data_IF_655620559939
#
_entry.id   IF_655620559939
#
_cell.length_a   1.000
_cell.length_b   1.000
_cell.length_c   1.000
_cell.angle_alpha   90.00
_cell.angle_beta   90.00
_cell.angle_gamma   90.00
#
_symmetry.space_group_name_H-M   'P 1'
#
loop_
_entity.id
_entity.type
_entity.pdbx_description
1 polymer ?
#
# COMPACT_ATOMS: atom_id res chain seq x y z
N UNK A 1 11.62 26.20 9.49
CA UNK A 1 10.49 24.55 9.02
C UNK A 1 11.74 23.49 8.58
N UNK A 2 11.35 23.22 7.30
CA UNK A 2 12.30 22.06 6.95
C UNK A 2 13.64 21.38 7.58
N UNK A 3 14.51 22.27 8.11
CA UNK A 3 15.42 21.93 9.53
C UNK A 3 15.19 21.37 10.42
N UNK A 4 13.83 21.99 11.24
CA UNK A 4 13.25 21.31 11.87
C UNK A 4 12.96 20.39 11.91
N UNK A 5 11.80 19.96 10.60
CA UNK A 5 11.63 18.40 10.71
C UNK A 5 12.41 17.67 10.48
N UNK A 6 13.31 18.03 9.69
CA UNK A 6 14.65 16.71 9.92
C UNK A 6 15.31 16.14 10.72
N UNK A 7 15.57 17.50 11.55
CA UNK A 7 15.66 17.53 13.38
C UNK A 7 14.90 16.18 13.99
N UNK A 8 13.41 16.61 14.23
CA UNK A 8 12.79 16.00 14.90
C UNK A 8 12.89 14.03 14.19
N UNK A 9 12.52 14.39 12.96
CA UNK A 9 12.66 13.00 12.49
C UNK A 9 13.81 12.33 12.71
N UNK A 10 15.23 13.49 12.88
CA UNK A 10 16.18 12.80 13.11
C UNK A 10 16.08 11.98 14.21
N UNK A 11 15.86 12.61 15.24
CA UNK A 11 15.22 12.01 17.07
C UNK A 11 15.21 10.54 16.71
N UNK A 12 13.73 10.37 15.69
CA UNK A 12 13.43 8.77 15.96
C UNK A 12 13.89 8.06 15.36
N UNK A 13 14.79 8.10 14.82
CA UNK A 13 16.13 7.34 14.47
C UNK A 13 16.72 6.38 15.32
N UNK A 14 15.63 4.87 15.33
CA UNK A 14 16.70 4.05 16.20
C UNK A 14 17.63 3.47 15.89
N UNK A 15 18.62 3.14 14.67
CA UNK A 15 20.22 3.16 14.25
C UNK A 15 21.05 3.89 14.09
N UNK A 16 20.77 5.30 15.35
CA UNK A 16 22.07 5.96 15.50
C UNK A 16 23.01 5.57 16.82
N UNK A 17 24.10 6.11 16.67
CA UNK A 17 24.96 5.26 17.34
C UNK A 17 24.50 5.56 19.46
N UNK A 18 23.96 6.62 19.43
CA UNK A 18 23.42 7.27 20.52
C UNK A 18 21.86 7.67 20.59
N UNK A 19 21.18 6.68 20.22
CA UNK A 19 19.46 6.44 20.14
C UNK A 19 19.08 5.81 21.75
N UNK A 20 18.21 6.59 22.44
CA UNK A 20 18.23 6.48 23.87
C UNK A 20 16.61 6.14 23.69
N UNK A 21 15.61 5.31 24.27
CA UNK A 21 13.93 5.16 24.44
C UNK A 21 13.59 6.68 24.59
N UNK A 22 14.05 7.21 25.23
CA UNK A 22 13.43 8.67 25.96
C UNK A 22 13.47 9.55 24.45
N UNK A 23 15.08 9.35 23.47
CA UNK A 23 14.85 10.46 22.82
C UNK A 23 14.03 9.78 21.50
N UNK A 24 13.86 8.84 21.17
CA UNK A 24 12.69 8.47 20.46
C UNK A 24 11.43 8.43 20.62
N UNK A 25 11.04 8.47 22.24
CA UNK A 25 9.89 9.08 22.30
C UNK A 25 9.53 10.37 22.58
N UNK A 26 10.33 10.99 22.80
CA UNK A 26 10.55 12.63 22.60
C UNK A 26 10.40 13.20 21.40
N UNK A 27 11.30 12.75 20.24
CA UNK A 27 11.23 12.66 18.93
C UNK A 27 9.91 12.63 18.32
N UNK A 28 8.80 11.64 18.33
CA UNK A 28 7.84 10.95 18.05
C UNK A 28 6.57 11.57 18.44
N UNK A 29 6.98 12.12 19.79
CA UNK A 29 5.81 13.95 20.44
C UNK A 29 6.05 14.69 19.96
N UNK A 30 7.04 14.83 19.38
CA UNK A 30 7.55 16.08 19.05
C UNK A 30 7.29 16.29 17.82
N UNK A 31 7.44 14.85 16.68
CA UNK A 31 6.66 15.36 15.60
C UNK A 31 5.22 15.00 15.05
N UNK A 32 4.72 14.64 16.15
CA UNK A 32 3.35 14.77 16.40
C UNK A 32 2.45 15.61 16.82
N UNK A 33 3.12 16.65 18.07
CA UNK A 33 2.46 18.23 17.63
C UNK A 33 2.80 18.76 16.90
N UNK A 34 3.47 18.86 15.97
CA UNK A 34 4.04 19.16 15.16
C UNK A 34 2.83 19.17 13.95
N UNK A 35 2.36 18.14 13.62
CA UNK A 35 1.55 17.71 12.47
C UNK A 35 0.00 17.96 12.92
N UNK A 36 0.20 17.82 14.65
CA UNK A 36 -1.29 18.33 14.88
C UNK A 36 -1.83 19.76 15.10
N UNK A 37 -0.32 20.77 15.23
CA UNK A 37 -0.56 21.84 15.11
C UNK A 37 -0.64 22.50 13.51
N UNK A 38 -0.03 21.71 13.02
CA UNK A 38 0.19 22.34 11.50
C UNK A 38 -1.24 21.99 10.53
N UNK A 39 -1.43 20.92 11.20
CA UNK A 39 -2.72 20.19 10.15
C UNK A 39 -2.86 19.62 9.15
N UNK A 40 -3.93 20.40 8.27
CA UNK A 40 -3.55 19.60 6.33
C UNK A 40 -2.66 20.89 5.87
N UNK A 41 -2.04 22.13 6.51
CA UNK A 41 -1.52 23.15 5.43
C UNK A 41 -0.18 22.58 5.71
N UNK A 42 0.48 21.64 6.40
CA UNK A 42 1.54 20.81 5.92
C UNK A 42 1.98 20.13 4.35
N UNK A 43 0.47 20.13 4.07
CA UNK A 43 0.45 19.15 2.91
C UNK A 43 1.20 20.34 1.29
N UNK A 44 0.56 21.94 1.98
CA UNK A 44 1.06 22.59 0.80
C UNK A 44 2.10 23.21 0.46
N UNK A 45 3.16 22.88 1.18
CA UNK A 45 4.80 22.82 1.41
C UNK A 45 5.49 21.47 0.32
N UNK A 46 5.46 21.69 -0.47
CA UNK A 46 6.56 20.67 -1.20
C UNK A 46 7.43 20.04 -0.48
N UNK A 47 8.81 20.93 -0.29
CA UNK A 47 9.59 20.41 0.31
C UNK A 47 9.65 19.64 2.27
N UNK A 48 8.57 20.18 2.84
CA UNK A 48 7.83 19.00 3.63
C UNK A 48 7.30 17.96 3.59
N UNK A 49 6.48 17.31 2.18
CA UNK A 49 6.24 16.61 1.83
C UNK A 49 7.45 15.68 1.54
N UNK A 50 8.10 16.21 1.10
CA UNK A 50 9.24 14.97 0.43
C UNK A 50 9.79 14.98 1.78
N UNK A 51 10.15 15.56 2.87
CA UNK A 51 10.64 14.87 4.10
C UNK A 51 9.65 13.66 4.95
N UNK A 52 9.02 13.91 4.61
CA UNK A 52 7.52 13.29 4.86
C UNK A 52 7.65 12.13 4.66
N UNK A 53 7.41 11.83 3.18
CA UNK A 53 7.17 10.68 1.93
C UNK A 53 8.88 9.63 2.16
N UNK A 54 9.83 10.22 2.45
CA UNK A 54 11.30 9.66 2.20
C UNK A 54 11.76 9.60 3.69
N UNK A 55 11.93 10.44 4.41
CA UNK A 55 12.58 10.63 5.99
C UNK A 55 11.63 9.88 7.09
N UNK A 56 10.51 11.08 7.10
CA UNK A 56 9.80 10.28 8.28
C UNK A 56 8.68 8.59 8.31
N UNK A 57 8.07 8.71 6.97
CA UNK A 57 7.93 7.42 6.51
C UNK A 57 8.59 6.10 6.62
N UNK A 58 9.85 6.35 6.34
CA UNK A 58 10.97 5.16 6.29
C UNK A 58 11.35 5.09 8.59
N UNK A 59 11.30 6.11 8.85
CA UNK A 59 11.40 6.09 10.36
C UNK A 59 10.31 5.14 11.33
N UNK A 60 9.25 5.58 10.78
CA UNK A 60 7.93 4.84 11.04
C UNK A 60 8.26 3.44 10.65
N UNK A 61 8.20 3.12 9.33
CA UNK A 61 8.40 2.03 9.18
C UNK A 61 9.58 0.95 9.95
N UNK A 62 11.13 1.55 10.17
CA UNK A 62 11.61 1.43 11.20
C UNK A 62 11.06 1.34 12.65
N UNK A 63 10.60 1.99 13.41
CA UNK A 63 9.97 1.96 14.55
C UNK A 63 8.74 0.66 15.00
N UNK A 64 8.19 0.37 13.86
CA UNK A 64 7.24 -0.40 13.48
C UNK A 64 7.94 -1.74 14.06
N UNK A 65 9.14 -1.99 13.64
CA UNK A 65 9.70 -2.91 14.30
C UNK A 65 10.35 -3.31 15.62
N UNK A 66 10.12 -2.39 16.53
CA UNK A 66 10.75 -2.23 17.88
C UNK A 66 9.55 -3.05 18.48
N UNK A 67 10.24 -4.15 19.87
CA UNK A 67 9.50 -4.61 20.95
C UNK A 67 9.24 -3.81 22.18
N UNK A 68 9.00 -2.14 22.36
CA UNK A 68 8.66 -1.12 22.98
C UNK A 68 7.59 -1.01 22.47
N UNK A 69 6.39 -1.42 22.95
CA UNK A 69 5.03 -1.14 22.90
C UNK A 69 4.57 0.29 22.97
N UNK A 70 5.41 1.34 23.48
CA UNK A 70 5.04 2.68 24.11
C UNK A 70 5.29 3.70 22.26
N UNK A 71 6.71 3.21 21.54
CA UNK A 71 7.32 3.40 20.42
C UNK A 71 6.26 3.09 19.28
N UNK A 72 5.82 1.31 19.52
CA UNK A 72 4.76 1.36 18.76
C UNK A 72 3.61 2.16 18.31
N UNK A 73 3.01 2.25 19.41
CA UNK A 73 2.05 2.58 19.87
C UNK A 73 2.18 4.42 19.47
N UNK A 74 3.14 5.02 19.73
CA UNK A 74 3.42 6.00 19.26
C UNK A 74 3.63 6.85 17.28
N UNK A 75 4.06 5.38 17.40
CA UNK A 75 4.51 5.19 15.64
C UNK A 75 3.00 5.17 14.82
N UNK A 76 2.23 4.46 15.67
CA UNK A 76 0.63 4.05 14.90
C UNK A 76 -0.06 5.43 14.99
N UNK A 77 -0.08 5.88 16.08
CA UNK A 77 -0.36 7.33 16.31
C UNK A 77 -0.26 8.30 15.05
N UNK A 78 1.64 8.55 14.93
CA UNK A 78 2.14 9.32 13.57
C UNK A 78 1.26 8.61 12.59
N UNK A 79 1.47 7.61 12.02
CA UNK A 79 1.13 6.66 10.84
C UNK A 79 -1.03 7.56 10.93
N UNK A 80 -1.55 7.57 11.61
CA UNK A 80 -3.25 8.15 11.76
C UNK A 80 -3.11 9.49 11.71
N UNK A 81 -2.33 10.61 12.09
CA UNK A 81 -2.36 11.72 12.22
C UNK A 81 -1.65 12.04 10.55
N UNK A 82 -0.44 11.12 10.27
CA UNK A 82 -0.17 11.59 8.90
C UNK A 82 -1.23 11.36 7.50
N UNK A 83 -2.48 10.56 7.72
CA UNK A 83 -3.27 9.86 7.17
C UNK A 83 -4.40 11.21 7.52
N UNK A 84 -4.52 11.92 8.43
CA UNK A 84 -5.71 12.94 8.66
C UNK A 84 -5.33 14.22 7.84
N UNK A 85 -3.54 14.61 7.70
CA UNK A 85 -3.08 15.87 7.47
C UNK A 85 -2.99 16.08 6.33
N UNK A 86 -2.31 14.64 5.98
CA UNK A 86 -1.85 14.86 4.41
C UNK A 86 -1.91 13.23 3.48
N UNK A 87 -2.57 12.87 3.59
CA UNK A 87 -3.15 11.59 2.74
C UNK A 87 -2.96 11.44 1.43
N UNK A 88 -3.46 12.80 0.71
CA UNK A 88 -3.38 13.24 -0.57
C UNK A 88 -1.95 13.37 -1.34
N UNK A 89 -1.22 13.24 -0.41
CA UNK A 89 0.34 12.89 -1.05
C UNK A 89 1.17 11.14 -0.60
N UNK A 90 0.54 10.65 -0.06
CA UNK A 90 0.93 9.23 1.10
C UNK A 90 0.28 8.12 0.33
N UNK A 91 -0.15 8.30 -0.88
CA UNK A 91 -0.85 7.01 -1.28
C UNK A 91 0.34 6.00 -1.40
N UNK A 92 1.39 5.72 -1.89
CA UNK A 92 2.20 4.56 -1.90
C UNK A 92 2.42 4.16 -0.32
N UNK A 93 2.53 4.97 0.18
CA UNK A 93 2.98 5.20 1.96
C UNK A 93 1.91 4.46 2.71
N UNK A 94 0.82 5.22 2.86
CA UNK A 94 -0.38 4.56 2.97
C UNK A 94 -0.89 3.06 2.91
N UNK A 95 -0.65 2.71 1.90
CA UNK A 95 -0.44 1.30 1.09
C UNK A 95 0.80 0.29 1.99
N UNK A 96 1.49 1.28 2.25
CA UNK A 96 3.13 0.62 3.34
C UNK A 96 2.70 0.03 4.44
N UNK A 97 2.31 1.38 5.09
CA UNK A 97 1.98 1.40 6.17
C UNK A 97 0.84 0.52 6.63
N UNK A 98 -0.52 -0.26 6.09
CA UNK A 98 -1.27 -0.67 6.13
C UNK A 98 -1.32 -2.18 5.74
N UNK A 99 0.01 -2.43 4.75
CA UNK A 99 0.15 -4.22 4.75
C UNK A 99 1.71 -4.40 5.59
N UNK A 100 2.94 -3.38 5.68
CA UNK A 100 3.95 -3.63 6.13
C UNK A 100 4.14 -3.56 8.01
N UNK A 101 2.99 -2.65 8.24
CA UNK A 101 2.64 -2.41 9.90
C UNK A 101 1.12 -3.35 10.18
N UNK A 102 0.23 -2.69 9.98
CA UNK A 102 -0.68 -3.38 10.16
C UNK A 102 -1.08 -4.82 10.36
N UNK A 103 -1.35 -5.09 9.14
CA UNK A 103 -1.27 -6.21 8.83
C UNK A 103 -0.05 -6.93 8.74
N UNK A 104 1.05 -6.93 8.74
CA UNK A 104 2.32 -7.62 9.19
C UNK A 104 2.25 -8.30 10.53
N UNK A 105 2.22 -6.96 11.64
CA UNK A 105 1.86 -7.36 13.02
C UNK A 105 0.85 -8.62 13.20
N UNK A 106 -0.28 -7.85 12.80
CA UNK A 106 -1.80 -8.63 13.20
C UNK A 106 -1.97 -9.96 12.59
N UNK A 107 -1.07 -10.57 11.71
CA UNK A 107 -0.96 -11.81 11.23
C UNK A 107 0.04 -12.54 11.78
N UNK A 108 1.25 -11.90 11.94
CA UNK A 108 2.71 -12.27 12.95
C UNK A 108 2.33 -13.21 13.83
N UNK A 109 3.15 -14.41 13.36
CA UNK A 109 2.86 -15.82 14.32
C UNK A 109 3.96 -15.10 15.87
N UNK A 110 4.93 -14.33 15.57
CA UNK A 110 5.98 -13.77 16.28
C UNK A 110 5.52 -12.51 16.86
N UNK A 111 3.86 -11.95 16.83
CA UNK A 111 3.95 -11.00 17.19
C UNK A 111 3.33 -11.23 18.48
N UNK A 112 3.67 -10.19 19.35
CA UNK A 112 2.63 -10.67 21.41
C UNK A 112 1.62 -10.34 20.97
N UNK A 113 0.59 -10.42 21.92
CA UNK A 113 -1.12 -9.92 21.84
C UNK A 113 -1.13 -8.74 22.06
N UNK A 114 -0.28 -7.91 22.92
CA UNK A 114 -0.28 -7.04 22.78
C UNK A 114 -0.02 -5.49 21.68
N UNK A 115 0.88 -6.24 20.98
CA UNK A 115 1.66 -5.48 19.43
C UNK A 115 0.56 -6.25 18.52
N UNK A 116 -0.59 -7.11 18.82
CA UNK A 116 -1.63 -7.18 17.98
C UNK A 116 -2.81 -6.40 18.24
N UNK A 117 -3.13 -6.25 19.49
CA UNK A 117 -4.45 -5.37 20.15
C UNK A 117 -3.48 -4.40 19.46
N UNK A 118 -2.58 -3.46 20.00
CA UNK A 118 -2.37 -2.16 19.25
C UNK A 118 -2.68 -1.57 17.83
N UNK A 119 -2.67 -2.51 17.05
CA UNK A 119 -2.74 -2.82 15.62
C UNK A 119 -4.18 -2.55 15.45
N UNK A 120 -5.00 -3.47 15.91
CA UNK A 120 -5.96 -3.72 15.38
C UNK A 120 -6.78 -2.42 16.36
N UNK A 121 -6.61 -2.07 17.29
CA UNK A 121 -7.67 -0.85 18.24
C UNK A 121 -7.18 0.06 16.66
N UNK A 122 -5.67 0.78 16.17
CA UNK A 122 -5.68 1.29 15.02
C UNK A 122 -6.38 1.23 13.84
N UNK A 123 -6.43 0.13 13.35
CA UNK A 123 -7.45 -0.18 12.23
C UNK A 123 -8.90 -0.09 12.32
N UNK A 124 -9.27 0.16 13.59
CA UNK A 124 -11.00 0.15 14.10
C UNK A 124 -10.90 1.88 13.98
N UNK A 125 -9.88 2.62 14.71
CA UNK A 125 -9.76 3.92 13.97
C UNK A 125 -10.04 4.33 12.51
N UNK A 126 -8.84 3.62 11.98
CA UNK A 126 -8.95 4.02 10.45
C UNK A 126 -10.24 3.89 9.62
N UNK A 127 -11.14 2.66 10.31
CA UNK A 127 -12.09 2.09 9.73
C UNK A 127 -13.48 3.04 9.56
N UNK A 128 -13.40 3.68 10.94
CA UNK A 128 -14.49 4.78 11.57
C UNK A 128 -14.10 5.96 10.53
N UNK A 129 -13.03 6.27 9.76
CA UNK A 129 -12.98 7.42 9.01
C UNK A 129 -14.11 6.79 6.96
N UNK A 130 -15.32 8.11 7.37
CA UNK A 130 -15.96 7.81 5.89
C UNK A 130 -15.24 8.07 4.73
N UNK A 131 -14.62 8.54 4.64
CA UNK A 131 -13.45 9.12 3.44
C UNK A 131 -12.86 8.07 3.30
N UNK A 132 -11.73 7.51 4.27
CA UNK A 132 -11.23 6.31 4.19
C UNK A 132 -11.42 5.47 3.19
N UNK A 133 -12.72 4.40 3.82
CA UNK A 133 -13.16 3.52 3.27
C UNK A 133 -13.24 3.73 1.32
N UNK A 134 -14.46 4.29 1.42
CA UNK A 134 -14.17 4.87 -0.08
C UNK A 134 -12.70 5.09 -0.72
N UNK A 135 -11.96 5.56 -0.32
CA UNK A 135 -11.08 6.11 -1.41
C UNK A 135 -9.78 4.85 -0.99
N UNK A 136 -10.21 4.05 -0.13
CA UNK A 136 -9.29 2.56 -0.43
C UNK A 136 -10.03 1.62 -1.50
N UNK A 137 -10.93 1.86 -1.52
CA UNK A 137 -11.39 1.15 -2.80
C UNK A 137 -11.63 2.51 -4.48
N UNK A 138 -11.55 3.10 -4.23
CA UNK A 138 -11.65 4.19 -4.99
C UNK A 138 -10.37 3.85 -5.91
N UNK A 139 -9.12 4.12 -4.66
CA UNK A 139 -7.46 4.49 -5.63
C UNK A 139 -6.53 3.56 -5.31
N UNK A 140 -7.53 2.37 -4.93
CA UNK A 140 -6.34 1.32 -5.45
C UNK A 140 -7.51 0.36 -5.36
N UNK A 141 -8.16 -0.95 -5.22
CA UNK A 141 -9.17 -1.36 -5.61
C UNK A 141 -9.75 -1.35 -7.43
N UNK A 142 -9.99 0.23 -7.53
CA UNK A 142 -10.68 0.14 -8.56
C UNK A 142 -9.34 0.97 -9.85
N UNK A 143 -8.64 1.23 -9.18
CA UNK A 143 -7.27 1.66 -9.97
C UNK A 143 -6.08 0.29 -10.72
N UNK A 144 -6.55 0.60 -11.77
CA UNK A 144 -5.84 -1.16 -12.38
C UNK A 144 -4.01 -1.28 -12.02
N UNK A 145 -3.33 -0.51 -12.06
CA UNK A 145 -2.22 -0.32 -11.88
C UNK A 145 -1.45 -0.95 -10.00
N UNK A 146 -2.98 -0.48 -9.30
CA UNK A 146 -2.53 -0.57 -7.84
C UNK A 146 -2.84 -1.64 -7.17
N UNK A 147 -2.62 -2.25 -5.96
CA UNK A 147 -2.91 -3.29 -5.23
C UNK A 147 -4.43 -3.06 -4.74
N UNK A 148 -4.92 -4.07 -3.91
CA UNK A 148 -6.13 -4.39 -3.87
C UNK A 148 -6.57 -4.06 -2.51
N UNK A 149 -5.61 -3.22 -1.69
CA UNK A 149 -6.44 -2.20 -0.40
C UNK A 149 -7.23 -2.66 0.33
N UNK A 150 -8.30 -2.40 0.13
CA UNK A 150 -9.44 -2.56 0.68
C UNK A 150 -10.18 -3.76 0.91
N UNK A 151 -10.11 -4.35 -0.13
CA UNK A 151 -10.74 -6.15 -0.23
C UNK A 151 -9.52 -6.99 0.84
N UNK A 152 -8.23 -6.56 0.54
CA UNK A 152 -7.13 -7.40 1.59
C UNK A 152 -7.27 -6.77 2.95
N UNK A 153 -7.56 -5.81 3.41
CA UNK A 153 -8.01 -5.14 4.77
C UNK A 153 -9.25 -5.64 4.92
N UNK A 154 -10.29 -5.88 4.35
CA UNK A 154 -11.47 -7.02 4.37
C UNK A 154 -11.41 -8.45 5.12
N UNK A 155 -10.13 -8.87 4.30
CA UNK A 155 -10.01 -10.14 4.32
C UNK A 155 -9.52 -10.07 5.57
N UNK A 156 -8.62 -9.64 5.84
CA UNK A 156 -7.74 -9.59 6.83
C UNK A 156 -8.80 -9.69 8.54
N UNK A 157 -9.56 -8.67 8.30
CA UNK A 157 -9.98 -7.97 9.56
C UNK A 157 -11.49 -9.85 9.76
N UNK A 158 -11.84 -10.01 8.45
CA UNK A 158 -13.19 -11.26 8.27
C UNK A 158 -11.93 -12.38 8.69
N UNK A 159 -10.94 -12.39 8.61
CA UNK A 159 -10.21 -13.97 8.81
C UNK A 159 -9.77 -13.70 10.41
N UNK A 160 -9.04 -12.69 10.75
CA UNK A 160 -9.01 -12.42 12.35
C UNK A 160 -10.49 -12.46 13.12
N UNK A 161 -11.59 -12.12 12.66
CA UNK A 161 -12.75 -12.22 13.50
C UNK A 161 -12.99 -13.45 13.65
N UNK A 162 -12.84 -14.63 12.65
CA UNK A 162 -13.12 -15.83 12.84
C UNK A 162 -12.30 -16.84 13.96
N UNK A 163 -13.16 -17.82 14.08
CA UNK A 163 -12.63 -18.53 15.38
C UNK A 163 -11.68 -19.67 14.36
N UNK A 164 -10.38 -20.31 15.32
CA UNK A 164 -9.42 -20.94 14.39
C UNK A 164 -9.77 -22.18 14.09
N UNK A 165 -9.89 -22.34 12.44
CA UNK A 165 -10.63 -23.88 12.02
C UNK A 165 -10.00 -25.00 12.93
N UNK A 166 -11.03 -25.41 13.34
CA UNK A 166 -10.65 -26.76 14.63
C UNK A 166 -10.27 -28.19 14.58
N UNK A 167 -8.58 -27.58 14.98
CA UNK A 167 -8.18 -29.34 14.78
C UNK A 167 -8.60 -29.46 16.12
N UNK A 168 -8.87 -30.89 16.39
CA UNK A 168 -8.71 -31.82 17.85
C UNK A 168 -9.86 -30.75 18.58
N UNK A 169 -10.53 -32.19 19.31
CA UNK A 169 -12.02 -32.16 20.16
C UNK A 169 -11.16 -32.10 21.85
N UNK A 170 -11.06 -30.74 21.74
CA UNK A 170 -10.92 -30.43 23.45
C UNK A 170 -11.92 -29.26 23.96
N UNK A 171 -12.94 -29.75 24.41
CA UNK A 171 -13.98 -28.81 24.76
C UNK A 171 -14.08 -28.12 25.99
N UNK A 172 -12.10 -27.57 26.55
CA UNK A 172 -12.40 -26.48 27.88
C UNK A 172 -11.81 -25.23 27.96
N UNK A 173 -12.01 -25.35 26.21
CA UNK A 173 -11.44 -22.99 26.17
C UNK A 173 -12.70 -22.87 25.41
N UNK A 174 -13.86 -23.17 25.78
CA UNK A 174 -14.91 -22.89 24.88
C UNK A 174 -14.94 -21.24 26.18
N UNK A 175 -15.50 -20.37 25.74
CA UNK A 175 -16.02 -19.03 26.46
C UNK A 175 -14.68 -17.73 26.70
N UNK A 176 -14.48 -17.20 25.83
CA UNK A 176 -14.69 -15.54 25.46
C UNK A 176 -14.63 -15.20 24.16
N UNK A 177 -15.31 -14.29 23.78
CA UNK A 177 -14.73 -13.42 22.08
C UNK A 177 -13.45 -12.84 22.70
N UNK A 178 -12.40 -13.94 22.17
CA UNK A 178 -10.85 -13.06 22.36
C UNK A 178 -11.14 -11.55 21.99
N UNK A 179 -10.58 -10.56 22.85
CA UNK A 179 -10.65 -9.31 22.58
C UNK A 179 -10.41 -9.10 21.49
N UNK A 180 -8.97 -9.88 20.60
CA UNK A 180 -8.14 -9.70 18.85
C UNK A 180 -9.74 -9.95 17.86
N UNK A 181 -10.76 -10.57 18.41
CA UNK A 181 -11.81 -11.12 17.44
C UNK A 181 -12.86 -9.39 17.69
N UNK A 182 -12.66 -9.35 18.61
CA UNK A 182 -13.78 -8.31 19.06
C UNK A 182 -13.56 -7.07 18.44
N UNK A 183 -12.28 -6.88 18.41
CA UNK A 183 -11.65 -5.07 17.84
C UNK A 183 -11.49 -5.10 16.30
N UNK A 184 -11.17 -7.13 15.93
CA UNK A 184 -11.55 -7.07 14.24
C UNK A 184 -12.88 -7.32 13.59
N UNK A 185 -13.87 -7.55 14.51
CA UNK A 185 -15.41 -7.56 14.49
C UNK A 185 -16.10 -5.89 14.63
N UNK A 186 -15.41 -5.22 15.27
CA UNK A 186 -15.49 -3.63 15.26
C UNK A 186 -15.25 -2.79 14.56
N UNK A 187 -13.30 -3.40 13.67
CA UNK A 187 -12.97 -3.03 12.59
C UNK A 187 -14.13 -3.04 11.32
N UNK A 188 -14.20 -4.07 11.13
CA UNK A 188 -15.89 -4.90 10.12
C UNK A 188 -16.79 -4.13 10.14
N UNK A 189 -17.39 -3.80 11.20
CA UNK A 189 -18.45 -2.96 11.98
C UNK A 189 -18.81 -1.63 11.15
N UNK A 190 -17.35 -1.27 11.68
CA UNK A 190 -17.09 0.40 11.54
C UNK A 190 -16.74 0.19 10.52
N UNK A 191 -16.61 -0.18 9.42
CA UNK A 191 -16.60 0.08 7.77
C UNK A 191 -17.94 -0.41 7.57
N UNK A 192 -18.92 -0.71 7.75
CA UNK A 192 -19.74 -1.27 7.22
C UNK A 192 -20.72 -0.09 7.74
N UNK A 193 -20.71 0.45 9.02
CA UNK A 193 -21.30 2.01 9.58
C UNK A 193 -21.02 3.22 9.02
N UNK A 194 -19.48 3.23 8.75
CA UNK A 194 -18.54 4.61 7.40
C UNK A 194 -19.43 4.23 5.98
N UNK A 195 -19.82 3.59 5.65
CA UNK A 195 -20.47 3.04 4.15
C UNK A 195 -21.98 3.34 4.10
N UNK A 196 -23.12 3.32 5.75
CA UNK A 196 -23.74 2.99 5.44
C UNK A 196 -24.35 4.12 5.89
N UNK A 197 -23.49 5.70 6.63
CA UNK A 197 -23.88 6.71 7.27
C UNK A 197 -23.20 7.44 5.79
N UNK A 198 -22.33 7.39 4.83
CA UNK A 198 -22.33 7.88 3.93
C UNK A 198 -23.18 7.94 3.10
N UNK A 199 -23.94 6.58 2.65
CA UNK A 199 -25.11 6.51 1.74
C UNK A 199 -26.53 7.22 2.65
N UNK A 200 -26.35 7.38 3.48
CA UNK A 200 -27.79 8.31 4.20
C UNK A 200 -27.81 9.89 4.17
N UNK A 201 -26.63 10.35 4.12
CA UNK A 201 -25.81 11.78 3.93
C UNK A 201 -26.66 11.93 2.14
N UNK A 202 -25.68 11.09 1.40
CA UNK A 202 -26.17 10.91 0.08
C UNK A 202 -28.21 11.11 -0.18
N UNK A 203 -28.38 10.43 0.45
CA UNK A 203 -30.08 10.34 0.23
C UNK A 203 -30.76 11.78 1.30
N UNK A 204 -30.58 11.94 1.57
CA UNK A 204 -31.17 13.09 2.75
C UNK A 204 -31.03 14.59 1.72
N UNK A 205 -29.95 14.55 0.84
CA UNK A 205 -29.56 15.58 0.19
C UNK A 205 -28.72 16.61 0.53
N UNK A 206 -28.08 16.91 1.87
CA UNK A 206 -27.52 17.70 2.78
C UNK A 206 -25.88 17.78 2.10
N UNK A 207 -25.92 19.01 1.00
CA UNK A 207 -24.62 19.05 0.35
C UNK A 207 -23.79 20.26 1.90
N UNK A 208 -23.10 18.95 2.30
CA UNK A 208 -22.42 19.93 3.37
C UNK A 208 -21.21 20.09 2.81
N UNK A 209 -21.19 21.28 2.41
CA UNK A 209 -20.09 22.42 2.65
C UNK A 209 -19.32 21.61 3.74
N UNK A 210 -17.51 21.98 3.58
CA UNK A 210 -16.76 21.99 3.77
C UNK A 210 -16.33 20.94 4.59
N UNK A 211 -16.31 19.77 3.75
CA UNK A 211 -15.57 18.20 3.53
C UNK A 211 -14.72 17.79 2.57
N UNK A 212 -13.66 17.23 2.20
CA UNK A 212 -13.60 16.66 0.66
C UNK A 212 -14.49 15.39 0.50
N UNK A 213 -15.90 15.63 0.19
CA UNK A 213 -16.07 14.18 0.07
C UNK A 213 -16.31 14.38 -1.65
N UNK A 214 -15.88 12.82 -2.00
CA UNK A 214 -15.48 12.30 -3.72
C UNK A 214 -17.10 12.46 -4.25
N UNK A 215 -17.13 13.58 -4.37
CA UNK A 215 -18.07 14.17 -5.46
C UNK A 215 -18.16 12.97 -6.50
N UNK A 216 -18.68 12.15 -6.97
CA UNK A 216 -18.34 11.01 -7.95
C UNK A 216 -19.37 11.50 -9.11
N UNK A 217 -19.04 11.84 -10.30
CA UNK A 217 -19.97 12.34 -11.17
C UNK A 217 -20.47 10.65 -11.59
N UNK A 218 -21.55 10.69 -12.56
CA UNK A 218 -21.94 9.31 -13.17
C UNK A 218 -20.99 9.19 -14.65
N UNK A 219 -20.21 9.74 -15.18
CA UNK A 219 -19.41 9.85 -15.70
C UNK A 219 -18.36 9.10 -15.10
N UNK A 220 -17.72 9.45 -14.13
CA UNK A 220 -16.79 9.07 -13.16
C UNK A 220 -16.98 7.97 -12.75
N UNK A 221 -18.53 7.34 -12.43
CA UNK A 221 -18.80 5.73 -11.59
C UNK A 221 -18.42 4.75 -12.61
N UNK A 222 -18.84 5.01 -13.84
CA UNK A 222 -18.37 4.28 -15.18
C UNK A 222 -17.02 3.40 -15.65
N UNK A 223 -16.42 5.16 -15.20
CA UNK A 223 -14.96 4.48 -15.34
C UNK A 223 -14.24 3.96 -14.48
N UNK A 224 -14.50 4.12 -13.05
CA UNK A 224 -14.39 3.75 -11.94
C UNK A 224 -14.51 1.72 -11.78
N UNK A 225 -15.95 1.68 -12.72
CA UNK A 225 -16.59 0.26 -13.05
C UNK A 225 -15.83 -0.29 -14.17
N UNK A 226 -15.49 0.52 -15.18
CA UNK A 226 -14.61 -0.06 -16.06
C UNK A 226 -13.09 -0.61 -15.75
N UNK A 227 -12.61 -0.18 -15.01
CA UNK A 227 -11.61 -0.14 -14.66
C UNK A 227 -11.36 -1.14 -13.61
N UNK A 228 -12.38 -1.11 -12.58
CA UNK A 228 -12.76 -2.44 -11.67
C UNK A 228 -12.74 -3.96 -12.93
N UNK A 229 -13.32 -3.87 -13.76
CA UNK A 229 -13.44 -5.54 -15.18
C UNK A 229 -12.33 -5.56 -15.29
N UNK A 230 -11.55 -4.33 -15.72
CA UNK A 230 -9.99 -4.44 -16.33
C UNK A 230 -9.31 -4.65 -15.86
N UNK A 231 -9.11 -4.76 -14.17
CA UNK A 231 -8.20 -5.34 -13.11
C UNK A 231 -8.81 -6.37 -12.83
N UNK A 232 -9.93 -6.72 -12.66
CA UNK A 232 -10.34 -8.53 -12.36
C UNK A 232 -9.71 -9.34 -13.20
N UNK A 233 -10.18 -8.97 -14.76
CA UNK A 233 -9.62 -10.01 -15.67
C UNK A 233 -8.46 -9.48 -15.97
N UNK A 234 -7.37 -8.82 -15.18
CA UNK A 234 -5.98 -8.91 -15.14
C UNK A 234 -5.74 -9.09 -14.09
N UNK A 235 -5.96 -9.46 -13.35
CA UNK A 235 -5.66 -10.21 -12.00
C UNK A 235 -6.05 -11.81 -12.22
N UNK A 236 -7.19 -12.33 -12.38
CA UNK A 236 -7.08 -13.81 -12.96
C UNK A 236 -6.12 -14.21 -14.29
N UNK A 237 -6.05 -13.44 -15.50
CA UNK A 237 -4.98 -13.43 -16.13
C UNK A 237 -3.57 -13.78 -15.62
N UNK A 238 -3.32 -13.14 -14.48
CA UNK A 238 -1.78 -13.26 -13.86
C UNK A 238 -1.92 -14.58 -13.41
N UNK A 239 -2.72 -14.77 -12.25
CA UNK A 239 -3.15 -16.34 -11.74
C UNK A 239 -3.01 -17.51 -12.77
N UNK A 240 -3.72 -17.37 -13.80
CA UNK A 240 -3.70 -18.19 -14.32
C UNK A 240 -1.88 -18.49 -15.12
N UNK A 241 -1.31 -17.32 -15.50
CA UNK A 241 -0.25 -17.45 -16.11
C UNK A 241 0.92 -17.55 -15.30
N UNK A 242 0.99 -17.38 -13.72
CA UNK A 242 2.02 -17.79 -12.57
C UNK A 242 1.39 -19.02 -12.36
N UNK A 243 0.31 -19.69 -12.59
CA UNK A 243 0.19 -21.58 -12.59
C UNK A 243 0.95 -22.06 -13.86
N UNK A 244 0.51 -21.76 -15.10
CA UNK A 244 1.24 -22.04 -16.47
C UNK A 244 1.77 -21.97 -17.29
N UNK A 245 2.65 -20.93 -16.90
CA UNK A 245 3.32 -20.02 -18.03
C UNK A 245 2.69 -19.54 -19.36
N UNK A 246 3.06 -19.40 -20.47
CA UNK A 246 2.80 -19.15 -21.74
C UNK A 246 2.06 -20.14 -22.21
N UNK A 247 1.12 -21.46 -21.81
CA UNK A 247 0.09 -22.08 -21.70
C UNK A 247 -1.31 -21.18 -21.50
N UNK A 248 -1.02 -20.35 -19.98
CA UNK A 248 -1.99 -19.22 -20.27
C UNK A 248 -2.46 -18.68 -21.36
N UNK A 249 -1.65 -18.58 -22.37
CA UNK A 249 -2.41 -17.56 -23.30
C UNK A 249 -3.36 -17.77 -24.19
N UNK A 250 -3.65 -18.86 -24.16
CA UNK A 250 -5.14 -18.99 -24.62
C UNK A 250 -6.05 -18.52 -23.90
N UNK A 251 -5.89 -18.62 -22.83
CA UNK A 251 -6.97 -18.40 -21.95
C UNK A 251 -6.94 -16.47 -21.43
N UNK A 252 -5.72 -16.39 -21.42
CA UNK A 252 -5.78 -14.46 -21.39
C UNK A 252 -6.21 -14.02 -22.98
N UNK A 253 -6.08 -14.55 -24.05
CA UNK A 253 -7.05 -14.22 -25.27
C UNK A 253 -8.52 -13.97 -24.97
N UNK A 254 -9.34 -15.44 -24.45
CA UNK A 254 -10.69 -15.23 -24.01
C UNK A 254 -10.95 -14.14 -22.88
N UNK A 255 -10.37 -13.89 -22.45
CA UNK A 255 -10.55 -12.45 -21.33
C UNK A 255 -10.12 -10.89 -22.08
N UNK A 256 -9.93 -10.87 -23.63
CA UNK A 256 -9.57 -9.92 -24.40
C UNK A 256 -8.75 -8.88 -23.98
N UNK A 257 -7.86 -9.48 -23.34
CA UNK A 257 -6.49 -8.98 -22.80
C UNK A 257 -5.47 -8.54 -23.74
N UNK A 258 -4.97 -9.85 -24.43
CA UNK A 258 -3.94 -9.57 -26.15
C UNK A 258 -5.11 -10.97 -27.06
N UNK A 259 -4.98 -9.84 -28.13
CA UNK A 259 -5.93 -9.97 -29.35
C UNK A 259 -5.06 -11.36 -30.00
N UNK A 260 -3.84 -11.36 -30.32
CA UNK A 260 -3.20 -12.22 -30.86
C UNK A 260 -1.48 -12.75 -29.55
N UNK A 261 -1.17 -13.33 -29.97
CA UNK A 261 0.79 -13.83 -29.21
C UNK A 261 1.71 -12.34 -29.85
N UNK A 262 1.15 -11.47 -30.19
CA UNK A 262 2.04 -10.59 -30.41
C UNK A 262 3.07 -10.19 -29.69
N UNK A 263 4.50 -9.97 -30.02
CA UNK A 263 5.07 -9.33 -29.20
C UNK A 263 4.63 -7.99 -28.31
N UNK A 264 4.28 -7.07 -28.89
CA UNK A 264 3.92 -5.89 -28.22
C UNK A 264 2.67 -5.69 -27.42
N UNK A 265 1.69 -6.82 -27.30
CA UNK A 265 0.82 -7.01 -26.61
C UNK A 265 1.37 -7.90 -25.15
N UNK A 266 1.72 -8.76 -26.03
CA UNK A 266 2.39 -9.72 -24.60
C UNK A 266 2.85 -8.79 -24.16
N UNK A 267 4.20 -8.01 -24.89
CA UNK A 267 5.10 -7.15 -23.24
C UNK A 267 4.02 -6.04 -22.69
N UNK A 268 3.01 -5.30 -23.35
CA UNK A 268 2.03 -4.57 -22.45
C UNK A 268 1.19 -5.69 -21.37
N UNK A 269 0.71 -6.21 -21.61
CA UNK A 269 0.58 -7.70 -20.54
C UNK A 269 1.77 -7.29 -19.66
N UNK A 270 3.02 -8.39 -19.66
CA UNK A 270 3.84 -8.21 -18.67
C UNK A 270 4.26 -6.99 -18.02
N UNK A 271 4.13 -5.63 -18.42
CA UNK A 271 4.15 -4.48 -17.96
C UNK A 271 3.18 -3.86 -17.16
N UNK A 272 1.76 -4.09 -17.73
CA UNK A 272 0.85 -3.85 -17.18
C UNK A 272 -0.15 -4.19 -15.87
N UNK A 273 0.42 -5.61 -15.68
CA UNK A 273 -0.24 -6.30 -14.91
C UNK A 273 0.20 -7.00 -13.96
N UNK A 274 -0.33 -5.86 -12.39
CA UNK A 274 0.40 -6.57 -11.12
C UNK A 274 0.54 -7.94 -10.83
N UNK A 275 0.73 -8.20 -10.01
CA UNK A 275 0.79 -9.73 -9.49
C UNK A 275 1.17 -11.16 -10.32
N UNK A 276 1.94 -10.72 -11.44
CA UNK A 276 3.11 -11.56 -12.51
C UNK A 276 3.92 -12.11 -11.59
N UNK A 277 4.03 -13.32 -11.51
CA UNK A 277 5.49 -14.03 -10.90
C UNK A 277 6.83 -13.79 -11.91
N UNK A 278 7.43 -12.99 -11.48
CA UNK A 278 8.75 -12.50 -11.86
C UNK A 278 9.97 -13.47 -12.55
N UNK A 279 9.89 -14.63 -11.74
CA UNK A 279 10.91 -15.99 -12.12
C UNK A 279 9.31 -16.75 -13.43
N UNK A 280 8.65 -16.73 -13.58
CA UNK A 280 7.59 -17.38 -14.53
C UNK A 280 7.58 -16.28 -15.90
N UNK A 281 7.93 -14.78 -15.70
CA UNK A 281 8.19 -13.71 -16.39
C UNK A 281 9.58 -13.98 -16.97
N UNK A 282 10.42 -14.20 -16.12
CA UNK A 282 11.86 -14.53 -16.78
C UNK A 282 11.94 -15.70 -17.81
N UNK A 283 11.25 -16.83 -17.23
CA UNK A 283 10.85 -18.41 -18.14
C UNK A 283 10.25 -18.00 -19.26
N UNK A 284 9.50 -17.61 -19.64
CA UNK A 284 8.72 -16.87 -20.51
C UNK A 284 10.29 -15.82 -21.49
N UNK A 285 10.27 -15.16 -21.23
CA UNK A 285 11.53 -14.35 -21.58
C UNK A 285 13.06 -14.76 -22.11
N UNK A 286 13.46 -16.16 -21.40
CA UNK A 286 14.42 -16.79 -21.79
C UNK A 286 14.12 -17.88 -22.36
N UNK A 287 13.00 -17.93 -23.37
CA UNK A 287 12.73 -19.44 -24.09
C UNK A 287 13.15 -19.51 -25.40
N UNK A 288 13.59 -20.03 -25.92
CA UNK A 288 14.65 -20.33 -26.92
C UNK A 288 13.59 -20.25 -28.57
N UNK A 289 12.15 -20.17 -28.06
CA UNK A 289 10.93 -20.33 -29.06
C UNK A 289 11.59 -18.40 -29.88
N UNK A 290 11.10 -18.33 -31.47
CA UNK A 290 11.48 -17.23 -32.14
C UNK A 290 10.63 -16.35 -30.71
N UNK A 291 9.08 -16.54 -30.92
CA UNK A 291 8.16 -16.01 -30.83
C UNK A 291 8.77 -15.62 -29.27
N UNK A 292 9.09 -16.07 -28.04
CA UNK A 292 10.03 -15.89 -26.68
C UNK A 292 11.01 -14.61 -26.80
N UNK A 293 12.03 -15.17 -27.97
CA UNK A 293 13.02 -13.98 -28.44
C UNK A 293 12.39 -12.62 -29.04
N UNK A 294 11.24 -12.92 -29.83
CA UNK A 294 10.42 -11.54 -30.27
C UNK A 294 10.10 -10.37 -28.94
N UNK A 295 9.25 -11.44 -27.85
CA UNK A 295 8.95 -10.53 -26.74
C UNK A 295 9.98 -10.04 -25.93
N UNK A 296 10.80 -10.99 -25.56
CA UNK A 296 11.85 -10.65 -25.03
C UNK A 296 12.80 -9.43 -25.57
N UNK A 297 12.73 -9.11 -26.60
CA UNK A 297 13.32 -7.83 -27.63
C UNK A 297 12.29 -6.84 -27.45
N UNK A 298 11.45 -6.67 -27.37
CA UNK A 298 10.44 -5.68 -27.31
C UNK A 298 10.34 -5.01 -26.10
N UNK A 299 10.49 -6.26 -24.88
CA UNK A 299 10.34 -6.37 -23.58
C UNK A 299 11.49 -5.37 -23.01
N UNK A 300 13.18 -5.66 -23.52
CA UNK A 300 14.02 -5.36 -23.28
C UNK A 300 14.35 -3.09 -23.82
N UNK A 301 13.17 -3.16 -24.92
CA UNK A 301 13.20 -1.80 -25.18
C UNK A 301 11.69 -0.91 -24.75
N UNK A 302 11.26 -1.10 -23.96
CA UNK A 302 10.61 -0.46 -22.46
C UNK A 302 11.04 -0.22 -21.73
N UNK A 303 12.56 -0.56 -21.53
CA UNK A 303 13.49 0.18 -20.32
C UNK A 303 13.91 1.14 -20.74
N UNK A 304 14.14 2.80 -19.67
CA UNK A 304 15.24 3.33 -20.51
C UNK A 304 16.22 3.27 -19.81
N UNK A 305 17.61 2.90 -20.24
CA UNK A 305 18.28 2.66 -20.05
C UNK A 305 19.49 4.07 -20.37
N UNK A 306 19.70 4.42 -19.12
CA UNK A 306 20.41 6.06 -19.15
C UNK A 306 21.88 5.94 -19.70
N UNK A 307 22.10 5.85 -20.89
CA UNK A 307 23.42 5.96 -21.22
C UNK A 307 24.44 6.79 -20.26
N UNK A 308 25.60 6.33 -20.03
CA UNK A 308 25.98 7.47 -19.73
C UNK A 308 27.06 8.13 -20.57
N UNK A 309 27.01 9.54 -20.44
CA UNK A 309 27.45 10.25 -21.75
C UNK A 309 28.88 10.18 -21.55
N UNK A 310 29.16 9.60 -22.65
CA UNK A 310 30.81 9.22 -23.77
C UNK A 310 31.33 11.16 -23.24
N UNK A 311 31.84 11.45 -22.19
CA UNK A 311 32.78 12.00 -22.39
C UNK A 311 34.01 11.68 -23.12
N UNK A 312 34.43 12.95 -24.31
CA UNK A 312 35.12 12.34 -25.65
C UNK A 312 36.60 12.16 -24.77
N UNK A 313 37.15 11.31 -24.57
CA UNK A 313 38.44 10.49 -24.16
C UNK A 313 39.14 12.14 -24.47
N UNK A 314 39.92 12.82 -24.43
CA UNK A 314 41.15 13.81 -24.69
C UNK A 314 41.48 12.87 -25.62
N UNK A 315 41.97 13.28 -27.30
CA UNK A 315 43.06 12.82 -28.09
C UNK A 315 44.57 13.40 -27.59
N UNK A 316 45.37 11.70 -27.24
CA UNK A 316 46.67 12.19 -27.24
C UNK A 316 47.28 13.60 -28.36
N UNK A 317 48.00 13.95 -27.80
CA UNK A 317 48.28 15.06 -28.32
C UNK A 317 49.32 15.27 -29.32
N UNK A 318 49.74 14.84 -30.94
CA UNK A 318 50.69 14.30 -31.69
C UNK A 318 51.82 15.02 -31.26
N UNK A 319 52.52 15.94 -31.07
CA UNK A 319 53.40 16.60 -30.70
C UNK A 319 53.97 16.99 -29.44
N UNK A 320 54.85 15.80 -28.87
CA UNK A 320 56.16 16.30 -28.16
C UNK A 320 57.23 17.24 -28.59
N UNK A 321 57.55 18.51 -28.27
CA UNK A 321 58.70 19.41 -28.75
C UNK A 321 59.62 18.51 -27.34
#
# INVERSE_FOLDING_TARGET
MERVLKFLVKLMDQTRPNSTLENLELGCRLVRTAFETAGSRIGQFPSLVQIIQDDLCKRLLQNSQTKHLTILSLTLRIVYDLFNTVKKHLKVQLEVFFTSIHMRIGESESSSYEEKELVLESLVEFCNDEDLIVGLYRNYDCEVSSTNLFEDLCKFLCTSALPPERKSTDDAKKSSLDQLRVLSLEGVLSMLHSLARRFAKEAEGENAEAHVSVSTTPDETKVIEANRKIKQKLSLAAKRFNAQGRKAFTFIKSLGIISNEEPGEVVRFLRTTSGLDKKKVGELLGGSKDICVAIMKHYIHTFKFPFPKTTPYPHPNPNPD
#
